data_IF_134566987937
#
_entry.id   IF_134566987937
#
_cell.length_a   1.000
_cell.length_b   1.000
_cell.length_c   1.000
_cell.angle_alpha   90.00
_cell.angle_beta   90.00
_cell.angle_gamma   90.00
#
_symmetry.space_group_name_H-M   'P 1'
#
loop_
_entity.id
_entity.type
_entity.pdbx_description
1 polymer ?
#
# COMPACT_ATOMS: atom_id res chain seq x y z
N UNK A 1 -38.92 -17.80 2.98
CA UNK A 1 -37.81 -18.17 3.44
C UNK A 1 -36.15 -17.61 2.69
N UNK A 2 -36.64 -16.82 1.83
CA UNK A 2 -35.63 -16.25 0.63
C UNK A 2 -34.92 -14.48 1.18
N UNK A 3 -35.75 -13.98 1.55
CA UNK A 3 -35.79 -12.55 1.93
C UNK A 3 -34.73 -12.30 3.56
N UNK A 4 -35.05 -13.31 4.36
CA UNK A 4 -33.89 -13.32 5.59
C UNK A 4 -32.60 -14.09 5.18
N UNK A 5 -32.40 -14.19 4.06
CA UNK A 5 -31.11 -14.56 3.48
C UNK A 5 -30.13 -13.28 3.32
N UNK A 6 -30.97 -12.24 2.06
CA UNK A 6 -30.64 -11.11 1.58
C UNK A 6 -29.83 -10.33 3.05
N UNK A 7 -30.90 -9.38 3.55
CA UNK A 7 -30.75 -9.41 5.12
C UNK A 7 -29.21 -9.28 5.83
N UNK A 8 -29.22 -10.58 5.59
CA UNK A 8 -28.06 -11.37 6.29
C UNK A 8 -26.89 -11.23 6.05
N UNK A 9 -26.48 -11.32 4.40
CA UNK A 9 -25.54 -10.73 3.54
C UNK A 9 -25.47 -9.37 3.31
N UNK A 10 -26.30 -8.72 3.70
CA UNK A 10 -25.77 -7.24 3.57
C UNK A 10 -25.48 -6.62 5.04
N UNK A 11 -25.87 -7.48 6.05
CA UNK A 11 -25.53 -6.86 6.97
C UNK A 11 -24.15 -7.21 7.42
N UNK A 12 -23.72 -8.47 7.40
CA UNK A 12 -22.25 -8.92 6.92
C UNK A 12 -20.88 -8.41 6.44
N UNK A 13 -21.45 -7.70 4.95
CA UNK A 13 -20.76 -7.07 4.47
C UNK A 13 -20.66 -5.11 4.71
N UNK A 14 -22.07 -4.70 5.68
CA UNK A 14 -21.64 -3.51 6.34
C UNK A 14 -20.80 -3.95 7.60
N UNK A 15 -20.95 -5.00 8.16
CA UNK A 15 -19.76 -5.14 9.12
C UNK A 15 -18.78 -5.90 8.88
N UNK A 16 -18.15 -6.01 7.67
CA UNK A 16 -16.91 -5.80 7.27
C UNK A 16 -15.99 -4.52 6.90
N UNK A 17 -16.63 -3.43 6.52
CA UNK A 17 -16.40 -2.49 6.20
C UNK A 17 -15.99 -1.79 7.63
N UNK A 18 -16.61 -1.54 8.71
CA UNK A 18 -16.54 -1.50 9.68
C UNK A 18 -14.60 -1.50 10.51
N UNK A 19 -14.12 -2.33 10.02
CA UNK A 19 -12.78 -3.43 10.87
C UNK A 19 -11.53 -3.19 9.61
N UNK A 20 -11.97 -2.81 8.43
CA UNK A 20 -11.14 -2.39 7.66
C UNK A 20 -9.78 -1.19 8.44
N UNK A 21 -8.75 -1.45 8.16
CA UNK A 21 -7.50 -0.90 8.98
C UNK A 21 -7.16 -0.24 7.22
N UNK A 22 -6.92 0.51 7.35
CA UNK A 22 -6.12 1.94 6.28
C UNK A 22 -5.50 2.14 6.32
N UNK A 23 -4.29 2.44 5.33
CA UNK A 23 -2.91 3.10 5.29
C UNK A 23 -2.69 3.83 4.06
N UNK A 24 -2.90 5.35 4.89
CA UNK A 24 -2.72 6.35 3.50
C UNK A 24 -1.53 6.86 3.52
N UNK A 25 -0.77 6.94 2.41
CA UNK A 25 0.53 7.33 2.16
C UNK A 25 1.14 8.52 1.14
N UNK A 26 0.99 9.64 1.57
CA UNK A 26 1.69 10.67 0.93
C UNK A 26 3.27 11.00 0.91
N UNK A 27 3.43 10.64 -0.65
CA UNK A 27 5.17 10.18 -0.49
C UNK A 27 5.80 11.08 -1.77
N UNK A 28 6.86 11.67 -0.90
CA UNK A 28 7.78 12.34 -1.21
C UNK A 28 9.08 11.93 -1.40
N UNK A 29 10.11 12.58 -1.77
CA UNK A 29 11.71 12.41 -2.24
C UNK A 29 12.19 11.75 -0.61
N UNK A 30 11.89 12.49 0.08
CA UNK A 30 12.80 12.39 1.16
C UNK A 30 11.79 11.64 2.62
N UNK A 31 10.71 12.38 2.60
CA UNK A 31 9.54 11.58 3.15
C UNK A 31 8.37 11.19 3.07
N UNK A 32 7.94 10.69 3.91
CA UNK A 32 6.05 9.53 3.72
C UNK A 32 5.42 10.42 4.61
N UNK A 33 4.46 10.83 4.41
CA UNK A 33 3.35 11.13 4.81
C UNK A 33 2.40 9.67 5.42
N UNK A 34 2.31 9.46 6.28
CA UNK A 34 1.24 8.34 6.82
C UNK A 34 -0.01 8.61 7.52
N UNK A 35 -0.97 8.25 7.13
CA UNK A 35 -2.13 8.29 7.46
C UNK A 35 -2.77 7.15 7.57
N UNK A 36 -3.14 6.18 9.15
CA UNK A 36 -3.66 5.25 9.22
C UNK A 36 -5.27 5.35 9.74
N UNK A 37 -5.99 4.88 9.16
CA UNK A 37 -7.68 5.24 8.91
C UNK A 37 -7.78 3.87 9.85
N UNK A 38 -8.77 4.06 11.17
CA UNK A 38 -9.44 2.49 11.80
C UNK A 38 -10.51 3.24 12.07
N UNK A 39 -11.81 2.55 12.07
CA UNK A 39 -13.04 2.47 12.63
C UNK A 39 -13.28 4.56 12.85
N UNK A 40 -13.19 4.75 11.74
CA UNK A 40 -13.23 6.08 11.48
C UNK A 40 -12.01 7.41 11.91
N UNK A 41 -11.32 6.66 12.95
CA UNK A 41 -10.17 7.72 13.45
C UNK A 41 -9.07 7.93 12.66
N UNK A 42 -8.49 8.86 12.78
CA UNK A 42 -7.19 8.72 11.95
C UNK A 42 -5.87 9.09 12.91
N UNK A 43 -4.96 8.49 12.51
CA UNK A 43 -3.71 8.56 13.20
C UNK A 43 -2.58 9.00 12.40
N UNK A 44 -2.22 9.87 12.32
CA UNK A 44 -0.96 10.39 11.66
C UNK A 44 0.64 10.24 11.98
N UNK A 45 1.48 10.03 11.14
CA UNK A 45 2.58 9.53 11.51
C UNK A 45 3.64 10.14 9.72
N UNK A 46 4.87 10.84 10.38
CA UNK A 46 5.97 11.10 9.29
C UNK A 46 7.14 10.42 9.70
N UNK A 47 7.66 9.65 8.44
CA UNK A 47 8.81 8.73 8.17
C UNK A 47 9.96 9.45 7.08
N UNK A 48 11.11 8.88 7.23
CA UNK A 48 11.81 9.09 6.31
C UNK A 48 11.46 8.01 4.83
N UNK A 49 11.59 8.40 3.74
CA UNK A 49 11.80 7.42 3.09
C UNK A 49 13.08 7.12 2.60
N UNK A 50 13.13 5.88 3.14
CA UNK A 50 14.37 4.95 3.34
C UNK A 50 13.94 3.85 4.37
N UNK A 51 14.85 2.93 4.18
CA UNK A 51 14.89 1.76 4.68
C UNK A 51 14.44 1.79 6.50
N UNK A 52 15.22 2.63 7.12
CA UNK A 52 14.80 3.04 8.68
C UNK A 52 13.66 3.10 8.92
N UNK A 53 13.25 4.55 7.89
CA UNK A 53 12.08 5.23 8.32
C UNK A 53 10.66 3.91 7.68
N UNK A 54 10.90 3.48 7.07
CA UNK A 54 9.82 1.58 6.43
C UNK A 54 9.98 1.23 7.64
N UNK A 55 11.33 0.55 8.36
CA UNK A 55 11.43 -0.03 10.02
C UNK A 55 10.65 0.44 11.03
N UNK A 56 10.68 2.08 11.06
CA UNK A 56 10.07 2.81 11.71
C UNK A 56 8.48 2.61 11.61
N UNK A 57 7.85 3.03 10.32
CA UNK A 57 6.35 2.28 10.14
C UNK A 57 5.76 1.07 10.50
N UNK A 58 6.41 -0.13 10.56
CA UNK A 58 6.18 -1.42 10.99
C UNK A 58 6.08 -1.35 12.54
N UNK A 59 7.09 -0.69 13.55
CA UNK A 59 7.60 -0.28 14.62
C UNK A 59 5.59 0.22 15.38
N UNK A 60 5.53 1.23 14.19
CA UNK A 60 4.29 2.29 14.51
C UNK A 60 3.20 1.24 14.53
N UNK A 61 2.96 0.75 13.27
CA UNK A 61 1.92 -0.28 13.25
C UNK A 61 1.54 -1.58 13.94
N UNK A 62 2.86 -2.33 14.30
CA UNK A 62 2.56 -3.28 15.46
C UNK A 62 2.44 -2.39 16.85
N UNK A 63 2.74 -1.33 17.66
CA UNK A 63 2.06 -0.37 18.62
C UNK A 63 0.66 -0.07 18.28
N UNK A 64 0.12 -0.33 17.36
CA UNK A 64 -1.53 0.03 16.80
C UNK A 64 -2.12 -1.24 16.72
N UNK A 65 -1.55 -2.68 16.97
CA UNK A 65 -1.83 -3.82 17.19
C UNK A 65 -2.78 -4.14 15.40
N UNK A 66 -1.93 -3.56 14.65
CA UNK A 66 -1.93 -3.83 13.09
C UNK A 66 -1.30 -4.37 13.08
N UNK A 67 -1.45 -5.98 12.11
CA UNK A 67 -1.11 -7.13 11.61
C UNK A 67 -1.16 -7.09 9.86
N UNK A 68 -2.22 -6.78 9.79
CA UNK A 68 -2.61 -6.63 8.43
C UNK A 68 -3.30 -5.29 7.90
N UNK A 69 -3.42 -4.49 6.59
CA UNK A 69 -3.50 -4.06 6.05
C UNK A 69 -4.06 -3.49 5.29
N UNK A 70 -4.56 -2.52 4.46
CA UNK A 70 -4.29 -1.94 2.62
C UNK A 70 -4.04 -0.87 2.96
N UNK A 71 -2.73 -0.79 2.78
CA UNK A 71 -2.42 0.92 1.69
C UNK A 71 -2.53 1.16 0.50
N UNK A 72 -2.48 2.54 1.02
CA UNK A 72 -3.01 3.68 -0.44
C UNK A 72 -1.84 4.32 -1.29
N UNK A 73 -1.16 4.05 -2.05
CA UNK A 73 -0.39 5.74 -2.61
C UNK A 73 -0.81 6.41 -3.69
N UNK A 74 -0.22 7.28 -4.18
CA UNK A 74 -0.31 8.24 -5.73
C UNK A 74 0.84 7.57 -6.27
N UNK A 75 0.38 7.25 -7.36
CA UNK A 75 1.75 6.49 -8.69
C UNK A 75 2.52 8.13 -8.96
N UNK A 76 2.43 9.10 -7.85
CA UNK A 76 3.73 10.33 -8.20
C UNK A 76 4.88 9.88 -8.17
N UNK A 77 5.58 9.70 -9.93
CA UNK A 77 7.77 9.73 -9.73
C UNK A 77 7.79 8.33 -9.32
N UNK A 78 9.08 8.30 -9.17
CA UNK A 78 9.26 6.54 -8.76
C UNK A 78 9.49 6.45 -6.98
N UNK A 79 9.08 7.49 -6.54
CA UNK A 79 9.48 7.47 -4.96
C UNK A 79 8.86 6.13 -4.43
N UNK A 80 7.58 6.03 -4.68
CA UNK A 80 6.57 5.18 -4.20
C UNK A 80 7.00 3.88 -3.99
N UNK A 81 7.33 3.38 -5.16
CA UNK A 81 8.35 1.88 -5.33
C UNK A 81 9.11 1.14 -4.71
N UNK A 82 9.44 1.95 -3.50
CA UNK A 82 10.36 1.15 -3.10
C UNK A 82 9.47 0.78 -1.45
N UNK A 83 8.95 1.82 -0.86
CA UNK A 83 7.53 1.61 0.06
C UNK A 83 6.62 0.49 -0.27
N UNK A 84 6.25 0.70 -1.27
CA UNK A 84 5.23 -0.13 -1.97
C UNK A 84 5.74 -1.62 -1.96
N UNK A 85 6.97 -2.14 -2.40
CA UNK A 85 7.16 -3.04 -2.47
C UNK A 85 7.88 -3.66 -1.11
N UNK A 86 8.10 -2.91 0.08
CA UNK A 86 8.68 -2.68 1.13
C UNK A 86 7.00 -3.78 1.92
N UNK A 87 5.97 -3.02 1.77
CA UNK A 87 4.33 -3.58 2.25
C UNK A 87 4.02 -4.45 1.69
N UNK A 88 4.16 -4.72 0.41
CA UNK A 88 4.10 -5.83 -0.24
C UNK A 88 4.97 -7.48 0.14
N UNK A 89 5.80 -7.03 0.39
CA UNK A 89 7.45 -8.26 1.27
C UNK A 89 6.68 -8.63 1.93
N UNK A 90 5.81 -7.58 3.60
CA UNK A 90 5.67 -7.72 4.59
C UNK A 90 4.32 -8.18 4.78
N UNK A 91 3.67 -8.77 3.85
CA UNK A 91 2.42 -9.13 3.69
C UNK A 91 0.78 -8.22 3.65
N UNK A 92 1.46 -6.90 3.87
CA UNK A 92 0.19 -5.56 3.53
C UNK A 92 -0.20 -6.22 1.89
N UNK A 93 -1.34 -6.10 2.06
CA UNK A 93 -2.19 -5.31 0.79
C UNK A 93 -1.72 -4.04 -0.25
N UNK A 94 -1.40 -3.56 -1.11
CA UNK A 94 -1.01 -2.08 -1.41
C UNK A 94 -1.52 -1.49 -2.97
N UNK A 95 -2.63 -0.34 -2.61
CA UNK A 95 -2.76 -0.28 -3.92
C UNK A 95 -2.05 1.69 -4.39
N UNK A 96 -1.46 1.62 -6.18
CA UNK A 96 -1.06 2.50 -6.41
C UNK A 96 -2.04 3.29 -7.17
N UNK A 97 -2.52 4.48 -7.13
CA UNK A 97 -3.26 4.44 -7.56
C UNK A 97 -2.90 6.17 -8.40
N UNK A 98 -3.94 6.36 -9.63
CA UNK A 98 -3.31 7.62 -10.44
C UNK A 98 -3.72 8.97 -9.52
N UNK A 99 -2.93 9.82 -9.29
CA UNK A 99 -2.86 11.47 -8.55
C UNK A 99 -4.67 11.88 -9.16
N UNK A 100 -4.77 11.77 -10.59
CA UNK A 100 -6.15 12.34 -11.00
C UNK A 100 -7.06 11.80 -10.41
N UNK A 101 -7.56 10.45 -9.65
CA UNK A 101 -8.71 9.82 -9.30
C UNK A 101 -8.98 10.16 -7.61
N UNK A 102 -7.35 10.59 -6.94
CA UNK A 102 -7.68 11.13 -5.88
C UNK A 102 -7.83 12.90 -5.75
N UNK A 103 -7.48 13.54 -6.65
CA UNK A 103 -7.29 14.91 -6.82
C UNK A 103 -9.48 15.47 -6.98
N UNK A 104 -9.80 13.95 -7.85
CA UNK A 104 -11.30 14.04 -8.26
C UNK A 104 -12.22 13.43 -7.03
N UNK A 105 -11.84 12.66 -6.80
CA UNK A 105 -12.34 12.22 -5.15
C UNK A 105 -12.28 13.25 -4.18
N UNK A 106 -11.27 14.00 -3.47
CA UNK A 106 -10.81 15.01 -3.00
C UNK A 106 -11.88 16.31 -3.15
N UNK A 107 -11.98 16.55 -4.41
CA UNK A 107 -13.03 17.62 -5.28
C UNK A 107 -14.18 17.17 -4.82
N UNK A 108 -15.00 15.94 -4.65
CA UNK A 108 -16.07 15.03 -4.44
C UNK A 108 -16.71 15.61 -3.11
N UNK A 109 -15.63 15.41 -2.07
CA UNK A 109 -15.55 15.71 -1.14
C UNK A 109 -15.90 17.29 -0.41
N UNK A 110 -15.50 18.09 -1.53
CA UNK A 110 -15.72 19.78 -1.03
C UNK A 110 -14.52 20.17 0.02
N UNK A 111 -13.29 19.34 0.07
CA UNK A 111 -12.27 19.83 1.14
C UNK A 111 -11.59 20.75 -0.30
N UNK A 112 -11.35 21.83 0.36
CA UNK A 112 -10.41 23.12 0.26
C UNK A 112 -9.05 23.30 0.70
N UNK A 113 -8.97 22.56 1.92
CA UNK A 113 -7.78 23.26 2.17
C UNK A 113 -6.63 21.44 1.69
N UNK A 114 -5.47 22.29 1.40
CA UNK A 114 -4.19 21.37 1.06
C UNK A 114 -3.37 21.51 2.16
N UNK A 115 -3.20 20.49 2.96
CA UNK A 115 -2.04 20.08 3.31
C UNK A 115 -1.53 18.32 3.53
N UNK A 116 -0.14 18.17 3.80
CA UNK A 116 0.33 17.17 3.01
C UNK A 116 -0.02 15.42 3.79
N UNK A 117 -0.57 16.54 5.32
CA UNK A 117 -1.22 15.38 7.03
C UNK A 117 -2.72 14.99 6.08
N UNK A 118 -3.72 16.30 5.38
CA UNK A 118 -4.78 15.73 4.81
C UNK A 118 -4.77 15.29 3.71
N UNK A 119 -3.63 15.54 2.76
CA UNK A 119 -3.43 14.19 1.26
C UNK A 119 -3.48 13.02 1.88
N UNK A 120 -2.68 12.68 2.45
CA UNK A 120 -2.40 11.44 3.49
C UNK A 120 -4.15 10.53 3.94
N UNK A 121 -4.79 11.38 4.47
CA UNK A 121 -6.07 11.21 4.82
C UNK A 121 -6.64 11.11 4.00
N UNK A 122 -6.96 11.82 3.17
CA UNK A 122 -7.57 11.54 1.75
C UNK A 122 -7.34 10.21 1.58
N UNK A 123 -6.52 9.94 1.02
CA UNK A 123 -6.09 8.52 -0.01
C UNK A 123 -6.28 7.30 1.12
N UNK A 124 -6.58 7.32 2.70
CA UNK A 124 -6.82 6.53 3.10
C UNK A 124 -8.24 6.28 3.09
N UNK A 125 -9.06 7.81 3.43
CA UNK A 125 -10.45 7.38 3.02
C UNK A 125 -10.62 7.04 1.49
N UNK A 126 -10.38 7.19 0.42
CA UNK A 126 -10.13 6.88 -0.65
C UNK A 126 -10.41 5.30 -0.83
N UNK A 127 -9.26 4.97 -0.26
CA UNK A 127 -8.89 3.77 -0.22
C UNK A 127 -9.79 2.76 0.68
N UNK A 128 -10.74 3.32 1.90
CA UNK A 128 -11.39 2.81 2.45
C UNK A 128 -12.97 2.40 1.67
N UNK A 129 -13.00 3.75 0.77
CA UNK A 129 -14.19 3.83 0.28
C UNK A 129 -14.59 3.16 -1.25
N UNK A 130 -13.41 3.22 -2.27
CA UNK A 130 -12.98 3.04 -3.52
C UNK A 130 -12.93 1.21 -3.52
N UNK A 131 -11.67 0.63 -2.27
CA UNK A 131 -11.23 -0.69 -2.90
C UNK A 131 -10.77 -0.80 -3.51
N UNK A 132 -9.69 0.10 -4.35
CA UNK A 132 -9.17 -0.25 -5.22
C UNK A 132 -8.20 -1.49 -5.39
N UNK A 133 -7.97 -2.12 -6.81
CA UNK A 133 -7.48 -3.15 -6.86
C UNK A 133 -5.96 -3.24 -6.32
N UNK A 134 -5.70 -4.45 -5.89
CA UNK A 134 -3.89 -4.67 -5.31
C UNK A 134 -3.05 -4.16 -6.33
N UNK A 135 -1.93 -3.60 -5.96
CA UNK A 135 -0.29 -3.60 -6.78
C UNK A 135 -0.15 -4.89 -6.60
N UNK A 136 0.74 -5.30 -7.92
CA UNK A 136 1.61 -6.26 -7.01
C UNK A 136 3.05 -6.06 -8.02
N UNK A 137 4.29 -6.25 -7.37
CA UNK A 137 5.41 -5.65 -8.20
C UNK A 137 5.19 -6.39 -9.45
N UNK A 138 6.61 -5.95 -10.56
CA UNK A 138 6.36 -6.81 -11.93
C UNK A 138 6.78 -7.74 -11.32
N UNK A 139 6.98 -9.00 -12.17
CA UNK A 139 7.21 -10.08 -11.91
C UNK A 139 9.01 -9.76 -12.22
N UNK A 140 9.91 -10.59 -11.93
CA UNK A 140 11.94 -10.06 -12.11
C UNK A 140 11.50 -10.73 -13.72
N UNK A 141 12.05 -10.20 -14.37
CA UNK A 141 12.15 -10.53 -15.67
C UNK A 141 13.46 -10.69 -15.80
N UNK A 142 13.84 -11.91 -15.47
CA UNK A 142 15.34 -12.29 -15.60
C UNK A 142 15.93 -11.74 -17.16
N UNK A 143 16.65 -10.64 -17.22
CA UNK A 143 17.30 -10.47 -18.48
C UNK A 143 18.12 -11.98 -18.68
N UNK A 144 17.96 -12.38 -19.40
CA UNK A 144 19.30 -13.54 -20.20
C UNK A 144 20.12 -12.58 -20.41
N UNK A 145 21.52 -12.57 -20.00
CA UNK A 145 22.91 -11.86 -20.48
C UNK A 145 23.23 -10.73 -19.61
N UNK A 146 23.83 -10.76 -18.56
CA UNK A 146 24.84 -10.16 -18.41
C UNK A 146 25.63 -10.78 -17.39
N UNK A 147 27.01 -10.93 -17.39
CA UNK A 147 28.19 -11.75 -17.18
C UNK A 147 28.06 -11.65 -15.62
N UNK A 148 27.75 -10.41 -15.13
CA UNK A 148 27.67 -10.07 -13.68
C UNK A 148 26.80 -10.41 -12.54
N UNK A 149 25.56 -11.07 -12.74
CA UNK A 149 24.90 -11.12 -11.91
C UNK A 149 24.87 -11.67 -10.15
N UNK A 150 25.31 -10.27 -9.80
CA UNK A 150 25.71 -10.37 -8.41
C UNK A 150 24.51 -10.84 -7.76
N UNK A 151 24.54 -12.12 -6.85
CA UNK A 151 23.34 -12.99 -6.34
C UNK A 151 22.04 -12.05 -6.01
N UNK A 152 20.70 -11.76 -6.54
CA UNK A 152 20.25 -11.38 -6.02
C UNK A 152 19.07 -12.24 -4.87
N UNK A 153 19.49 -11.78 -3.59
CA UNK A 153 18.94 -12.42 -2.76
C UNK A 153 17.27 -12.54 -2.75
N UNK A 154 16.75 -12.29 -3.86
CA UNK A 154 15.41 -12.25 -3.63
C UNK A 154 14.88 -13.30 -4.97
N UNK A 155 15.64 -13.58 -5.88
CA UNK A 155 15.48 -14.88 -6.77
C UNK A 155 16.38 -15.92 -6.03
N UNK A 156 15.03 -17.02 -5.19
CA UNK A 156 15.42 -18.33 -5.02
C UNK A 156 16.05 -19.23 -6.33
N UNK A 157 15.32 -18.86 -7.20
CA UNK A 157 14.89 -20.07 -8.49
C UNK A 157 16.37 -19.25 -9.06
N UNK A 158 17.51 -19.02 -9.35
CA UNK A 158 18.58 -19.16 -10.02
C UNK A 158 18.95 -20.33 -9.95
N UNK A 159 18.83 -21.78 -10.95
CA UNK A 159 19.34 -22.78 -11.25
C UNK A 159 20.58 -22.28 -12.27
N UNK A 160 21.97 -22.28 -10.65
CA UNK A 160 23.01 -22.05 -12.29
C UNK A 160 23.30 -23.42 -13.17
N UNK A 161 23.48 -22.34 -14.55
CA UNK A 161 23.70 -22.88 -15.51
C UNK A 161 25.00 -24.46 -15.58
N UNK A 162 24.23 -25.58 -15.75
CA UNK A 162 24.77 -26.89 -15.48
C UNK A 162 26.26 -26.55 -16.35
N UNK A 163 27.15 -27.01 -15.84
CA UNK A 163 28.96 -26.41 -16.41
C UNK A 163 28.71 -28.30 -17.81
N UNK A 164 28.20 -28.54 -18.50
CA UNK A 164 28.21 -29.74 -19.35
C UNK A 164 27.81 -29.18 -20.89
N UNK A 165 29.23 -28.76 -21.73
CA UNK A 165 29.23 -29.32 -22.95
C UNK A 165 30.85 -28.52 -23.67
N UNK A 166 31.75 -29.38 -23.37
CA UNK A 166 32.47 -29.37 -24.35
C UNK A 166 32.35 -28.99 -25.80
#
# INVERSE_FOLDING_TARGET
MIAARIHKVDYMEHTQQATQVVLGLDIAKDKVDCALLRLGQVKSKVISNSPEGFAALGAWLHKHDVQRLHACCEATGVYWEAIATHLFEVGHTISVINPAQIHAFGQSLLQRNKTDCLDAALIARYCAQQRPAAWQPPPLRCVPYRPWCVICKRCRICIAPNPIAC
#
